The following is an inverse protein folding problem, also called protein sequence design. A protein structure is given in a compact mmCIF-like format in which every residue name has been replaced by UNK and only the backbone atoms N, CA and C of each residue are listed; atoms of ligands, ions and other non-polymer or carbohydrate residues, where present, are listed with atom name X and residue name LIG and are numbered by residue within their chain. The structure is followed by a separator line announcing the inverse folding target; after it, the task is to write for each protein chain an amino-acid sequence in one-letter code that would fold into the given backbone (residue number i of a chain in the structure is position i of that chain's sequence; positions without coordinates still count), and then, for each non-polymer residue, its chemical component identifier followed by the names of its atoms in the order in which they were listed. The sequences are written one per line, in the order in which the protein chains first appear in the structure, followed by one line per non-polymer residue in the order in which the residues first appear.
data_IF_106062197098
#
_entry.id   IF_106062197098
#
_cell.length_a   1.000
_cell.length_b   1.000
_cell.length_c   1.000
_cell.angle_alpha   90.00
_cell.angle_beta   90.00
_cell.angle_gamma   90.00
#
_symmetry.space_group_name_H-M   'P 1'
#
loop_
_entity.id
_entity.type
_entity.pdbx_description
1 polymer ?
#
# COMPACT_ATOMS: atom_id res chain seq x y z
N UNK A 1 -2.80 53.95 -15.69
CA UNK A 1 -3.68 53.49 -16.81
C UNK A 1 -4.05 52.10 -16.73
N UNK A 2 -5.13 51.69 -16.49
CA UNK A 2 -5.79 50.54 -16.53
C UNK A 2 -5.64 49.82 -18.29
N UNK A 3 -4.93 48.78 -18.14
CA UNK A 3 -4.09 48.18 -19.28
C UNK A 3 -5.80 47.37 -19.60
N UNK A 4 -6.14 48.34 -20.65
CA UNK A 4 -7.44 47.60 -21.36
C UNK A 4 -7.29 46.36 -22.42
N UNK A 5 -7.65 45.19 -22.01
CA UNK A 5 -7.73 43.94 -22.90
C UNK A 5 -8.54 43.76 -23.88
N UNK A 6 -7.86 43.60 -25.35
CA UNK A 6 -8.24 43.49 -26.32
C UNK A 6 -10.06 42.54 -26.30
N UNK A 7 -10.54 43.06 -27.32
CA UNK A 7 -11.91 42.42 -27.36
C UNK A 7 -11.72 40.65 -27.82
N UNK A 8 -10.60 40.04 -28.47
CA UNK A 8 -10.74 39.37 -28.76
C UNK A 8 -9.79 38.13 -27.82
N UNK A 9 -8.96 38.97 -26.47
CA UNK A 9 -8.87 38.10 -25.32
C UNK A 9 -9.85 38.19 -24.70
N UNK A 10 -11.09 38.78 -24.41
CA UNK A 10 -12.27 38.59 -23.67
C UNK A 10 -13.26 37.39 -24.65
N UNK A 11 -13.07 37.74 -25.80
CA UNK A 11 -13.63 36.70 -26.43
C UNK A 11 -13.13 35.29 -25.97
N UNK A 12 -12.09 34.97 -26.29
CA UNK A 12 -11.42 34.01 -26.11
C UNK A 12 -11.52 33.07 -25.16
N UNK A 13 -11.38 34.05 -24.04
CA UNK A 13 -11.49 33.82 -22.45
C UNK A 13 -13.41 33.28 -21.83
N UNK A 14 -14.09 33.75 -22.85
CA UNK A 14 -15.70 33.35 -22.42
C UNK A 14 -15.77 32.27 -23.88
N UNK A 15 -15.05 31.90 -24.30
CA UNK A 15 -15.09 30.28 -25.54
C UNK A 15 -14.55 29.37 -24.80
N UNK A 16 -13.44 29.84 -23.96
CA UNK A 16 -12.48 28.41 -23.54
C UNK A 16 -13.10 27.58 -22.41
N UNK A 17 -14.17 27.78 -21.69
CA UNK A 17 -15.23 26.96 -20.55
C UNK A 17 -16.04 26.19 -21.93
N UNK A 18 -16.49 27.04 -22.99
CA UNK A 18 -17.90 26.53 -23.69
C UNK A 18 -17.31 25.35 -24.57
N UNK A 19 -15.74 25.17 -24.89
CA UNK A 19 -14.92 24.73 -25.58
C UNK A 19 -14.56 23.28 -24.76
N UNK A 20 -14.13 23.80 -23.53
CA UNK A 20 -13.49 22.59 -22.94
C UNK A 20 -14.61 21.79 -22.23
N UNK A 21 -16.17 22.40 -22.21
CA UNK A 21 -17.22 21.31 -22.51
C UNK A 21 -18.03 20.85 -23.46
N UNK A 22 -17.14 20.86 -24.78
CA UNK A 22 -17.51 20.35 -25.92
C UNK A 22 -17.15 19.33 -26.61
N UNK A 23 -15.88 19.59 -26.27
CA UNK A 23 -14.24 18.77 -26.04
C UNK A 23 -14.32 17.90 -24.83
N UNK A 24 -14.88 17.62 -23.88
CA UNK A 24 -14.82 16.83 -22.89
C UNK A 24 -15.49 15.61 -23.15
N UNK A 25 -14.69 14.30 -23.33
CA UNK A 25 -15.37 12.91 -24.25
C UNK A 25 -16.13 12.60 -22.79
N UNK A 26 -17.57 12.86 -23.71
CA UNK A 26 -18.41 12.14 -23.36
C UNK A 26 -19.08 11.09 -23.15
N UNK A 27 -18.73 10.26 -22.24
CA UNK A 27 -18.64 8.83 -21.73
C UNK A 27 -20.14 8.55 -21.47
N UNK A 28 -21.25 8.27 -22.22
CA UNK A 28 -22.49 7.49 -21.62
C UNK A 28 -22.52 6.85 -20.38
N UNK A 29 -23.48 7.65 -19.74
CA UNK A 29 -23.73 7.79 -18.44
C UNK A 29 -23.54 6.15 -17.88
N UNK A 30 -24.29 5.00 -18.81
CA UNK A 30 -24.62 3.95 -19.05
C UNK A 30 -23.26 2.98 -18.90
N UNK A 31 -21.95 3.64 -19.99
CA UNK A 31 -20.97 2.99 -19.43
C UNK A 31 -20.05 2.81 -18.32
N UNK A 32 -19.94 3.91 -17.38
CA UNK A 32 -19.49 4.06 -16.20
C UNK A 32 -20.05 3.29 -15.24
N UNK A 33 -21.70 3.43 -15.32
CA UNK A 33 -22.05 2.53 -14.42
C UNK A 33 -21.85 1.27 -14.61
N UNK A 34 -22.25 0.63 -15.91
CA UNK A 34 -21.38 -0.76 -16.12
C UNK A 34 -20.13 -1.52 -15.96
N UNK A 35 -19.38 -0.38 -15.74
CA UNK A 35 -17.73 -0.77 -15.50
C UNK A 35 -17.25 -0.87 -14.18
N UNK A 36 -18.26 0.31 -13.30
CA UNK A 36 -18.22 0.28 -11.45
C UNK A 36 -18.89 -1.36 -11.30
N UNK A 37 -19.67 -1.75 -12.10
CA UNK A 37 -20.45 -2.73 -11.52
C UNK A 37 -19.42 -3.93 -11.95
N UNK A 38 -18.71 -4.51 -13.39
CA UNK A 38 -17.67 -4.97 -13.65
C UNK A 38 -16.37 -4.91 -12.54
N UNK A 39 -16.38 -4.19 -12.02
CA UNK A 39 -15.09 -3.83 -11.67
C UNK A 39 -15.37 -4.47 -9.66
N UNK A 40 -16.74 -3.86 -9.33
CA UNK A 40 -16.94 -4.60 -8.43
C UNK A 40 -17.35 -5.98 -7.93
N UNK A 41 -17.98 -6.00 -8.67
CA UNK A 41 -17.96 -8.18 -9.37
C UNK A 41 -16.48 -8.40 -9.47
N UNK A 42 -15.68 -8.43 -9.98
CA UNK A 42 -13.76 -8.62 -10.52
C UNK A 42 -13.64 -8.70 -9.22
N UNK A 43 -13.38 -6.92 -8.34
CA UNK A 43 -12.62 -7.00 -7.23
C UNK A 43 -13.06 -7.77 -5.81
N UNK A 44 -14.60 -7.64 -5.73
CA UNK A 44 -15.07 -8.36 -4.53
C UNK A 44 -15.62 -7.15 -3.41
N UNK A 45 -15.51 -5.66 -4.56
CA UNK A 45 -15.40 -4.34 -3.86
C UNK A 45 -17.21 -4.51 -2.75
N UNK A 46 -17.31 -3.44 -1.68
CA UNK A 46 -18.55 -3.60 -0.84
C UNK A 46 -19.43 -2.90 -1.84
N UNK A 47 -20.64 -3.14 -1.78
CA UNK A 47 -21.78 -1.93 -2.75
C UNK A 47 -21.70 -0.43 -2.25
N UNK A 48 -20.86 -0.10 -1.06
CA UNK A 48 -20.74 1.13 -0.50
C UNK A 48 -19.44 1.99 -1.11
N UNK A 49 -18.92 0.91 -2.23
CA UNK A 49 -17.25 1.55 -2.25
C UNK A 49 -17.67 2.83 -3.20
N UNK A 50 -16.54 4.25 -2.63
CA UNK A 50 -16.83 5.14 -3.14
C UNK A 50 -16.07 5.18 -4.34
N UNK A 51 -15.90 5.07 -5.75
CA UNK A 51 -15.41 5.45 -7.02
C UNK A 51 -15.23 7.34 -6.83
N UNK A 52 -13.66 6.76 -7.29
CA UNK A 52 -13.17 8.19 -7.96
C UNK A 52 -12.07 7.97 -9.15
N UNK A 53 -12.36 9.03 -10.37
CA UNK A 53 -11.79 8.55 -11.38
C UNK A 53 -10.39 10.00 -11.77
N UNK A 54 -9.10 9.41 -11.67
CA UNK A 54 -8.06 10.32 -11.81
C UNK A 54 -7.58 10.32 -13.52
N UNK A 55 -7.74 11.73 -13.63
CA UNK A 55 -6.93 12.02 -15.01
C UNK A 55 -5.13 11.80 -14.91
N UNK A 56 -4.45 11.83 -15.85
CA UNK A 56 -3.25 11.89 -15.55
C UNK A 56 -2.65 13.11 -16.00
N UNK A 57 -1.78 13.85 -15.07
CA UNK A 57 -1.03 14.95 -15.58
C UNK A 57 -1.90 16.21 -14.71
N UNK A 58 -3.32 16.30 -14.38
CA UNK A 58 -3.99 16.92 -13.99
C UNK A 58 -3.44 17.51 -12.51
N UNK A 59 -2.63 18.77 -12.18
CA UNK A 59 -2.51 19.44 -11.02
C UNK A 59 -3.37 19.34 -10.16
N UNK A 60 -3.94 18.74 -8.77
CA UNK A 60 -4.43 19.16 -7.92
C UNK A 60 -4.07 20.05 -7.05
N UNK A 61 -4.48 21.05 -6.82
CA UNK A 61 -4.55 22.24 -5.89
C UNK A 61 -5.19 22.05 -4.37
N UNK A 62 -6.30 21.33 -4.02
CA UNK A 62 -6.72 20.60 -2.91
C UNK A 62 -6.63 19.36 -2.92
N UNK A 63 -6.98 18.75 -1.80
CA UNK A 63 -6.84 16.81 -1.20
C UNK A 63 -9.08 16.98 -1.98
N UNK A 64 -8.54 16.09 -2.71
CA UNK A 64 -9.56 15.67 -3.37
C UNK A 64 -10.41 14.60 -2.39
N UNK A 65 -9.46 14.00 -1.49
CA UNK A 65 -10.21 13.29 -0.40
C UNK A 65 -10.58 13.64 0.86
N UNK A 66 -11.88 14.14 1.48
CA UNK A 66 -11.88 13.85 2.81
C UNK A 66 -13.17 12.50 3.04
N UNK A 67 -12.33 11.30 3.35
CA UNK A 67 -12.97 10.24 4.01
C UNK A 67 -13.03 9.97 5.48
N UNK A 68 -13.66 10.09 6.36
CA UNK A 68 -13.47 9.56 7.69
C UNK A 68 -13.52 8.50 7.57
N UNK A 69 -14.10 7.73 6.99
CA UNK A 69 -14.49 6.19 6.59
C UNK A 69 -15.11 5.35 5.67
N UNK A 70 -14.81 4.23 5.41
CA UNK A 70 -15.27 3.44 4.34
C UNK A 70 -14.51 2.96 2.94
N UNK A 71 -14.66 2.32 2.01
CA UNK A 71 -14.06 1.93 1.18
C UNK A 71 -14.12 2.77 -0.30
N UNK A 72 -12.87 3.38 -0.65
CA UNK A 72 -12.51 3.85 -2.02
C UNK A 72 -11.91 2.95 -2.84
N UNK A 73 -12.65 3.43 -4.25
CA UNK A 73 -11.68 2.83 -5.36
C UNK A 73 -11.57 3.84 -6.16
N UNK A 74 -10.27 3.95 -5.98
CA UNK A 74 -9.27 4.89 -7.48
C UNK A 74 -9.36 4.60 -8.82
N UNK A 75 -9.63 4.77 -9.74
CA UNK A 75 -9.32 4.51 -11.24
C UNK A 75 -8.87 5.79 -12.09
N UNK A 76 -8.09 4.95 -12.88
CA UNK A 76 -7.97 5.75 -14.50
C UNK A 76 -8.66 6.29 -15.01
N UNK A 77 -9.15 8.06 -15.27
CA UNK A 77 -10.24 8.48 -16.10
C UNK A 77 -10.79 7.99 -17.29
N UNK A 78 -9.31 7.53 -17.82
CA UNK A 78 -9.37 7.28 -18.92
C UNK A 78 -9.21 6.20 -19.22
N UNK A 79 -8.50 4.61 -18.77
CA UNK A 79 -8.41 3.64 -19.23
C UNK A 79 -9.32 2.59 -18.29
N UNK A 80 -9.65 3.44 -17.03
CA UNK A 80 -10.78 2.46 -15.94
C UNK A 80 -9.91 1.58 -15.42
N UNK A 81 -8.29 1.57 -15.52
CA UNK A 81 -7.54 1.09 -14.61
C UNK A 81 -7.78 1.08 -13.22
N UNK A 82 -7.34 0.12 -12.62
CA UNK A 82 -7.23 -0.17 -10.98
C UNK A 82 -6.39 1.13 -10.71
N UNK A 83 -5.91 1.93 -10.05
CA UNK A 83 -5.00 2.39 -9.67
C UNK A 83 -4.76 2.28 -8.10
N UNK A 84 -5.85 2.53 -7.01
CA UNK A 84 -5.79 1.93 -5.46
C UNK A 84 -6.97 1.97 -5.18
N UNK A 85 -7.38 0.75 -4.13
CA UNK A 85 -8.44 0.39 -3.38
C UNK A 85 -8.09 0.40 -2.00
N UNK A 86 -8.57 1.70 -0.97
CA UNK A 86 -7.90 2.14 -0.07
C UNK A 86 -9.12 2.14 0.83
N UNK A 87 -8.86 1.94 1.96
CA UNK A 87 -10.60 1.31 3.12
C UNK A 87 -10.06 2.13 4.69
N UNK A 88 -10.90 2.52 5.01
CA UNK A 88 -10.86 3.79 6.30
C UNK A 88 -11.34 2.95 7.46
N UNK A 89 -10.88 2.15 7.98
CA UNK A 89 -11.73 1.58 9.48
C UNK A 89 -11.93 2.35 10.25
N UNK A 90 -13.39 2.50 10.43
CA UNK A 90 -13.75 2.96 11.62
C UNK A 90 -14.19 2.66 13.13
N UNK A 91 -13.82 2.98 14.48
CA UNK A 91 -13.62 2.67 15.39
C UNK A 91 -15.12 2.69 15.83
N UNK A 92 -15.60 2.00 15.83
CA UNK A 92 -17.07 1.57 16.50
C UNK A 92 -17.07 1.48 17.52
N UNK A 93 -17.95 1.35 18.60
CA UNK A 93 -18.52 1.20 19.82
C UNK A 93 -18.58 -0.20 20.20
N UNK A 94 -18.95 -1.23 19.14
CA UNK A 94 -18.99 -2.75 19.05
C UNK A 94 -18.06 -3.48 18.62
N UNK A 95 -16.77 -2.95 18.56
CA UNK A 95 -15.65 -3.42 17.82
C UNK A 95 -14.31 -2.93 18.99
N UNK A 96 -14.15 -3.02 20.03
CA UNK A 96 -13.28 -2.82 20.82
C UNK A 96 -12.23 -3.92 20.45
N UNK A 97 -12.24 -4.78 20.24
CA UNK A 97 -11.25 -6.33 19.97
C UNK A 97 -10.42 -6.26 18.87
N UNK A 98 -11.46 -5.47 17.73
CA UNK A 98 -10.76 -5.15 16.71
C UNK A 98 -9.70 -4.42 16.29
N UNK A 99 -9.70 -3.25 17.26
CA UNK A 99 -8.54 -2.04 16.93
C UNK A 99 -7.24 -2.96 18.21
N UNK A 100 -8.01 -3.50 19.01
CA UNK A 100 -6.68 -4.53 19.93
C UNK A 100 -6.04 -4.99 19.06
N UNK A 101 -6.71 -5.98 18.36
CA UNK A 101 -6.32 -6.74 16.93
C UNK A 101 -4.95 -6.24 15.95
N UNK A 102 -5.43 -4.38 15.56
CA UNK A 102 -4.78 -3.78 15.00
C UNK A 102 -3.72 -3.13 14.93
N UNK A 103 -4.14 -2.51 17.03
CA UNK A 103 -2.59 -2.57 17.44
C UNK A 103 -1.55 -3.61 17.59
N UNK A 104 -1.93 -4.70 18.39
CA UNK A 104 -1.51 -5.94 18.58
C UNK A 104 -0.22 -6.46 17.03
N UNK A 105 -1.14 -6.65 16.01
CA UNK A 105 -0.41 -7.01 14.83
C UNK A 105 0.86 -5.76 14.34
N UNK A 106 0.37 -4.60 14.31
CA UNK A 106 0.89 -3.94 14.04
C UNK A 106 1.99 -3.56 14.49
N UNK A 107 1.89 -3.44 15.94
CA UNK A 107 3.07 -2.99 16.86
C UNK A 107 3.86 -4.11 16.98
N UNK A 108 3.26 -5.32 17.62
CA UNK A 108 4.35 -6.62 16.58
C UNK A 108 5.15 -6.49 15.36
N UNK A 109 4.30 -6.39 14.53
CA UNK A 109 5.50 -6.37 13.35
C UNK A 109 6.71 -5.68 12.92
N UNK A 110 5.93 -3.85 13.59
CA UNK A 110 6.86 -2.87 13.47
C UNK A 110 8.12 -3.45 14.54
N UNK A 111 7.61 -3.98 15.67
CA UNK A 111 9.32 -4.31 16.77
C UNK A 111 9.83 -5.55 15.99
N UNK A 112 9.56 -6.64 15.66
CA UNK A 112 9.73 -7.56 15.27
C UNK A 112 10.65 -7.23 13.59
N UNK A 113 10.16 -6.43 13.00
CA UNK A 113 10.89 -5.53 11.45
C UNK A 113 12.05 -4.84 12.02
N UNK A 114 12.05 -3.88 13.37
CA UNK A 114 13.00 -3.15 13.77
C UNK A 114 14.24 -3.86 14.18
N UNK A 115 13.93 -4.94 15.08
CA UNK A 115 15.12 -6.17 15.33
C UNK A 115 15.66 -6.40 14.01
N UNK A 116 15.30 -6.34 12.73
CA UNK A 116 16.26 -7.08 11.18
C UNK A 116 17.34 -5.26 11.32
N UNK A 117 17.70 -5.69 10.35
CA UNK A 117 18.54 -4.61 9.32
C UNK A 117 17.64 -3.49 8.55
N UNK A 118 18.36 -2.22 8.82
CA UNK A 118 18.19 -1.59 8.10
C UNK A 118 17.82 -1.80 6.78
N UNK A 119 17.17 -1.50 5.54
CA UNK A 119 17.50 -1.55 4.34
C UNK A 119 17.60 0.07 3.76
N UNK A 120 18.91 0.22 3.17
CA UNK A 120 19.51 0.97 2.69
C UNK A 120 19.59 1.46 1.29
N UNK A 121 19.08 0.64 0.39
CA UNK A 121 19.05 0.54 -1.17
C UNK A 121 17.81 1.48 -1.02
N UNK A 122 16.68 0.90 -0.99
CA UNK A 122 15.72 1.26 -1.29
C UNK A 122 14.84 2.52 -0.45
N UNK A 123 15.85 2.94 0.24
CA UNK A 123 15.40 4.62 1.58
C UNK A 123 15.13 5.43 0.88
N UNK A 124 14.65 6.40 1.55
CA UNK A 124 14.55 7.89 0.64
C UNK A 124 15.62 8.39 0.50
N UNK A 125 15.43 8.91 -0.93
CA UNK A 125 16.29 9.42 -2.21
C UNK A 125 17.39 10.86 -1.18
N UNK A 126 18.67 10.80 -1.76
CA UNK A 126 19.69 11.93 -1.43
C UNK A 126 19.19 13.26 -1.16
N UNK A 127 17.96 13.37 -1.61
CA UNK A 127 17.02 14.95 -1.63
C UNK A 127 15.77 14.59 -0.53
N UNK A 128 15.68 13.33 0.02
CA UNK A 128 14.97 13.39 1.07
C UNK A 128 15.88 13.12 2.48
N UNK A 129 16.95 12.91 2.58
CA UNK A 129 18.31 13.03 3.81
C UNK A 129 19.14 14.07 3.76
N UNK A 130 18.23 15.60 3.64
CA UNK A 130 19.15 16.23 3.74
C UNK A 130 18.79 17.09 4.92
N UNK A 131 19.61 17.62 5.69
CA UNK A 131 19.88 18.15 6.97
C UNK A 131 18.40 19.26 7.33
N UNK A 132 17.48 18.53 8.38
CA UNK A 132 16.44 19.32 8.74
C UNK A 132 15.15 18.86 8.17
N UNK A 133 15.14 17.34 7.28
CA UNK A 133 14.13 17.02 6.41
C UNK A 133 13.57 15.51 7.21
N UNK A 134 12.65 14.90 8.14
CA UNK A 134 12.57 14.01 8.48
C UNK A 134 12.10 13.04 7.31
N UNK A 135 13.06 11.88 7.42
CA UNK A 135 13.26 10.63 5.94
C UNK A 135 12.38 9.23 6.92
N UNK A 136 11.54 8.45 6.58
CA UNK A 136 11.33 7.41 7.02
C UNK A 136 12.35 6.40 6.97
N UNK A 137 12.96 5.65 7.96
CA UNK A 137 13.54 4.31 8.21
C UNK A 137 12.71 2.82 7.80
N UNK A 138 13.08 2.28 6.74
CA UNK A 138 12.55 1.36 5.75
C UNK A 138 13.28 -0.05 6.94
N UNK A 139 12.63 -0.86 7.21
CA UNK A 139 13.07 -2.13 7.73
C UNK A 139 11.72 -3.58 7.12
N UNK A 140 12.74 -4.56 7.14
CA UNK A 140 12.05 -5.71 6.53
C UNK A 140 12.51 -7.17 7.03
N UNK A 141 11.40 -8.03 7.25
CA UNK A 141 11.17 -9.05 7.94
C UNK A 141 10.57 -10.30 7.03
N UNK A 142 10.79 -11.35 7.55
CA UNK A 142 11.00 -12.79 6.35
C UNK A 142 11.78 -12.76 5.18
N UNK A 143 11.51 -12.98 4.23
CA UNK A 143 12.26 -13.40 3.10
C UNK A 143 12.66 -12.82 2.54
N UNK A 144 14.37 -12.57 2.08
CA UNK A 144 14.93 -11.69 0.97
C UNK A 144 15.94 -12.53 0.36
N UNK A 145 15.84 -12.10 -1.39
CA UNK A 145 16.66 -12.20 -2.27
C UNK A 145 18.25 -12.66 -1.52
N UNK A 146 18.85 -13.57 -2.32
CA UNK A 146 20.21 -14.08 -2.14
C UNK A 146 20.86 -12.92 -2.72
N UNK A 147 22.25 -12.01 -2.09
CA UNK A 147 22.88 -11.74 -2.70
C UNK A 147 24.17 -11.78 -3.66
N UNK A 148 24.44 -13.21 -3.11
CA UNK A 148 25.54 -13.96 -4.24
C UNK A 148 24.91 -15.12 -5.17
N UNK A 149 25.31 -14.90 -6.54
CA UNK A 149 25.26 -15.94 -7.36
C UNK A 149 24.70 -17.59 -6.58
N UNK A 150 25.63 -18.00 -6.15
CA UNK A 150 25.23 -19.13 -4.97
C UNK A 150 24.19 -19.67 -4.05
N UNK A 151 23.45 -17.86 -4.03
CA UNK A 151 22.31 -17.80 -2.65
C UNK A 151 20.92 -17.50 -3.28
N UNK A 152 20.07 -18.39 -3.19
CA UNK A 152 18.81 -17.91 -4.36
C UNK A 152 18.00 -16.87 -3.42
N UNK A 153 18.14 -17.22 -2.05
CA UNK A 153 17.38 -16.29 -1.09
C UNK A 153 17.65 -16.42 0.68
N UNK A 154 17.15 -16.04 1.21
CA UNK A 154 17.44 -16.06 2.96
C UNK A 154 16.32 -15.59 4.01
N UNK A 155 16.50 -15.61 5.23
CA UNK A 155 15.99 -14.39 6.41
C UNK A 155 16.66 -13.75 6.28
N UNK A 156 15.64 -12.15 6.76
CA UNK A 156 16.34 -11.15 7.46
C UNK A 156 16.78 -11.54 8.22
N UNK A 157 18.13 -11.05 8.86
CA UNK A 157 18.61 -11.28 10.18
C UNK A 157 18.83 -10.17 11.02
N UNK A 158 18.96 -10.31 12.61
CA UNK A 158 19.07 -9.24 13.67
C UNK A 158 20.40 -8.20 13.00
N UNK A 159 19.60 -7.20 13.55
CA UNK A 159 21.00 -5.99 13.23
C UNK A 159 21.71 -6.62 14.57
N UNK A 160 22.47 -5.43 14.77
CA UNK A 160 23.78 -5.62 15.69
C UNK A 160 23.40 -5.17 16.77
N UNK A 161 22.75 -4.58 17.02
CA UNK A 161 22.37 -3.62 18.49
C UNK A 161 21.30 -5.46 19.13
N UNK A 162 20.66 -5.48 18.00
CA UNK A 162 19.93 -7.02 18.71
C UNK A 162 20.47 -8.32 19.23
N UNK A 163 21.57 -8.59 17.93
CA UNK A 163 22.18 -9.43 18.13
C UNK A 163 23.45 -9.66 19.17
N UNK A 164 23.69 -8.69 19.62
CA UNK A 164 24.30 -8.28 20.71
C UNK A 164 23.71 -8.84 22.75
N UNK A 165 22.46 -8.72 22.27
CA UNK A 165 21.78 -8.67 23.10
C UNK A 165 21.06 -9.95 23.77
N UNK A 166 21.62 -11.06 24.02
CA UNK A 166 20.11 -12.12 24.43
C UNK A 166 18.82 -11.92 24.67
N UNK A 167 18.51 -10.48 25.74
CA UNK A 167 17.22 -10.28 25.98
C UNK A 167 16.30 -10.45 24.92
N UNK A 168 16.98 -8.90 23.97
CA UNK A 168 16.53 -8.53 22.84
C UNK A 168 15.98 -9.45 21.88
N UNK A 169 17.26 -10.57 21.84
CA UNK A 169 17.09 -11.90 20.94
C UNK A 169 15.73 -12.72 21.19
N UNK A 170 15.92 -13.00 22.53
CA UNK A 170 14.65 -13.63 23.19
C UNK A 170 13.49 -12.85 23.07
N UNK A 171 12.88 -11.97 23.37
CA UNK A 171 12.02 -10.71 22.67
C UNK A 171 11.41 -11.06 21.68
N UNK A 172 12.90 -11.07 20.83
CA UNK A 172 11.85 -10.97 19.00
C UNK A 172 11.59 -12.33 19.14
N UNK A 173 12.53 -13.32 18.93
CA UNK A 173 11.79 -14.78 19.17
C UNK A 173 9.76 -14.81 19.52
N UNK A 174 9.69 -14.23 20.43
CA UNK A 174 8.75 -14.92 20.92
C UNK A 174 7.34 -13.43 20.35
N UNK A 175 8.09 -12.44 19.90
CA UNK A 175 7.38 -11.69 19.03
C UNK A 175 7.07 -12.41 17.32
N UNK A 176 8.25 -13.72 17.13
CA UNK A 176 7.97 -14.70 15.88
C UNK A 176 6.99 -15.67 16.01
N UNK A 177 7.04 -16.55 17.04
CA UNK A 177 5.94 -16.49 17.27
C UNK A 177 4.49 -16.04 17.12
N UNK A 178 3.85 -15.26 17.09
CA UNK A 178 3.21 -14.59 17.12
C UNK A 178 2.57 -14.79 15.79
N UNK A 179 3.51 -14.41 15.03
CA UNK A 179 3.43 -13.76 13.14
C UNK A 179 2.72 -14.10 12.32
N UNK A 180 2.15 -15.51 12.49
CA UNK A 180 1.70 -17.04 11.81
C UNK A 180 0.00 -16.33 12.05
N UNK A 181 -0.56 -15.83 12.99
CA UNK A 181 -1.47 -15.56 13.57
C UNK A 181 -2.47 -14.26 12.99
N UNK A 182 -0.75 -13.33 13.04
CA UNK A 182 -0.76 -12.03 12.39
C UNK A 182 -0.53 -11.82 10.97
N UNK A 183 -0.24 -12.85 10.27
CA UNK A 183 -0.33 -13.05 8.71
C UNK A 183 -1.85 -13.57 8.81
N UNK A 184 -2.78 -13.78 9.55
CA UNK A 184 -3.70 -14.87 9.49
C UNK A 184 -4.68 -13.60 9.19
N UNK A 185 -4.18 -12.61 10.44
CA UNK A 185 -5.22 -11.57 10.36
C UNK A 185 -4.77 -10.38 9.24
N UNK A 186 -3.62 -9.58 8.81
CA UNK A 186 -3.87 -9.09 7.75
C UNK A 186 -4.00 -9.85 6.23
N UNK A 187 -4.19 -11.18 5.94
CA UNK A 187 -4.50 -11.89 4.52
C UNK A 187 -5.94 -11.43 4.86
N UNK A 188 -6.77 -11.83 6.21
CA UNK A 188 -8.54 -10.84 6.47
C UNK A 188 -9.03 -9.91 5.82
N UNK A 189 -7.40 -9.05 6.33
CA UNK A 189 -8.24 -7.47 5.87
C UNK A 189 -7.30 -7.54 4.61
N UNK A 190 -6.70 -8.17 3.91
CA UNK A 190 -6.45 -7.93 2.49
C UNK A 190 -7.57 -8.25 1.51
N UNK A 191 -7.30 -9.51 1.82
CA UNK A 191 -8.68 -10.22 1.06
C UNK A 191 -10.16 -9.73 0.74
N UNK A 192 -10.46 -9.13 2.35
CA UNK A 192 -11.83 -7.91 1.97
C UNK A 192 -11.56 -6.94 1.71
N UNK A 193 -10.35 -6.02 1.33
CA UNK A 193 -10.05 -5.19 0.61
C UNK A 193 -10.67 -4.81 -0.89
N UNK A 194 -9.53 -6.29 -1.21
CA UNK A 194 -10.02 -6.57 -2.65
C UNK A 194 -9.85 -8.26 -3.16
N UNK A 195 -10.74 -9.04 -3.22
CA UNK A 195 -10.39 -11.13 -3.14
C UNK A 195 -9.29 -10.95 -4.19
N UNK A 196 -9.70 -10.37 -5.47
CA UNK A 196 -9.07 -10.82 -6.56
C UNK A 196 -7.44 -10.40 -6.61
N UNK A 197 -7.36 -9.15 -6.56
CA UNK A 197 -5.75 -8.57 -5.77
C UNK A 197 -5.04 -9.85 -5.22
N UNK A 198 -5.78 -10.06 -3.76
CA UNK A 198 -5.15 -11.02 -2.86
C UNK A 198 -4.59 -12.69 -3.72
N UNK A 199 -6.13 -13.00 -4.46
CA UNK A 199 -5.77 -14.38 -4.85
C UNK A 199 -4.94 -14.35 -5.62
N UNK A 200 -4.19 -13.26 -6.97
CA UNK A 200 -3.58 -12.74 -7.63
C UNK A 200 -1.85 -13.32 -6.88
N UNK A 201 -2.18 -12.91 -5.88
CA UNK A 201 -0.96 -12.72 -5.10
C UNK A 201 -0.62 -14.30 -4.40
N UNK A 202 -1.67 -14.93 -3.91
CA UNK A 202 -1.23 -16.05 -3.41
C UNK A 202 -1.10 -17.08 -4.66
N UNK A 203 -1.60 -16.59 -6.10
CA UNK A 203 -1.47 -17.67 -7.09
C UNK A 203 0.18 -17.20 -7.25
N UNK A 204 0.92 -16.36 -7.64
CA UNK A 204 2.22 -16.26 -7.71
C UNK A 204 3.17 -16.83 -6.89
N UNK A 205 2.52 -16.53 -5.55
CA UNK A 205 3.22 -17.32 -4.35
C UNK A 205 3.25 -18.79 -4.34
N UNK A 206 2.19 -19.37 -4.76
CA UNK A 206 1.79 -20.90 -5.12
C UNK A 206 2.91 -21.51 -5.75
N UNK A 207 2.93 -20.77 -7.32
CA UNK A 207 3.43 -20.98 -8.49
C UNK A 207 5.29 -20.92 -8.35
N UNK A 208 5.60 -19.93 -8.05
CA UNK A 208 7.12 -19.68 -7.14
C UNK A 208 7.68 -20.54 -5.64
N UNK A 209 6.68 -21.12 -5.05
CA UNK A 209 6.94 -21.60 -4.05
C UNK A 209 7.33 -21.01 -2.81
N UNK A 210 7.00 -19.57 -2.80
CA UNK A 210 7.10 -18.82 -1.96
C UNK A 210 6.59 -18.93 -0.72
N UNK A 211 8.07 -19.04 0.38
CA UNK A 211 7.80 -19.10 1.75
C UNK A 211 6.58 -17.41 2.29
N UNK A 212 5.93 -18.28 3.18
CA UNK A 212 4.93 -16.93 4.11
C UNK A 212 6.27 -15.88 4.75
N UNK A 213 6.41 -14.70 5.05
CA UNK A 213 6.78 -13.87 5.77
C UNK A 213 6.93 -14.03 7.49
N UNK A 214 6.13 -14.72 7.84
CA UNK A 214 5.77 -15.00 9.03
C UNK A 214 6.50 -16.41 9.57
N UNK A 215 6.80 -17.42 8.54
CA UNK A 215 7.34 -18.51 8.99
C UNK A 215 8.74 -18.45 9.56
N UNK A 216 9.06 -19.60 10.29
CA UNK A 216 10.12 -19.22 11.37
C UNK A 216 11.39 -20.69 9.98
N UNK A 217 10.75 -20.44 9.03
CA UNK A 217 11.94 -21.36 8.30
C UNK A 217 11.63 -21.12 6.81
N UNK A 218 12.15 -21.59 6.02
CA UNK A 218 11.81 -21.64 4.56
C UNK A 218 11.35 -22.75 4.08
N UNK A 219 11.49 -23.79 4.83
CA UNK A 219 10.77 -25.25 4.60
C UNK A 219 9.14 -25.65 4.95
N UNK A 220 9.23 -24.63 5.89
CA UNK A 220 8.05 -25.24 6.76
C UNK A 220 7.03 -24.10 6.27
N UNK A 221 5.76 -24.18 5.47
CA UNK A 221 4.75 -23.00 5.69
C UNK A 221 3.34 -23.41 6.69
N UNK A 222 3.24 -23.39 7.64
CA UNK A 222 1.84 -24.21 7.96
C UNK A 222 0.97 -23.59 7.56
N UNK A 223 -0.06 -23.50 6.74
CA UNK A 223 -1.56 -23.12 6.64
C UNK A 223 -1.71 -22.41 5.31
N UNK A 224 -1.42 -22.64 4.07
CA UNK A 224 -2.66 -22.17 2.71
C UNK A 224 -2.95 -20.78 2.71
N UNK A 225 -2.02 -20.41 1.67
CA UNK A 225 -2.54 -18.95 0.73
C UNK A 225 -1.53 -18.07 1.58
N UNK A 226 -0.02 -18.38 1.58
CA UNK A 226 0.92 -17.01 1.25
C UNK A 226 0.47 -16.21 0.54
N UNK A 227 0.33 -14.47 1.09
CA UNK A 227 0.05 -13.83 -0.19
C UNK A 227 1.28 -12.70 -0.23
N UNK A 228 2.45 -12.98 0.27
CA UNK A 228 3.39 -12.26 0.51
C UNK A 228 4.57 -12.71 1.06
N UNK A 229 6.13 -12.96 0.76
CA UNK A 229 7.74 -13.75 1.47
C UNK A 229 8.14 -12.87 2.03
N UNK A 230 7.51 -11.47 2.03
CA UNK A 230 8.45 -9.90 2.80
C UNK A 230 7.25 -9.37 3.37
N UNK A 231 7.68 -8.51 4.27
CA UNK A 231 7.04 -7.42 4.79
C UNK A 231 7.74 -6.44 5.20
N UNK A 232 7.33 -5.06 4.51
CA UNK A 232 8.30 -3.83 4.89
C UNK A 232 7.37 -2.89 5.70
N UNK A 233 8.43 -2.33 6.75
CA UNK A 233 8.01 -1.56 7.62
C UNK A 233 8.55 -0.08 7.52
N UNK A 234 7.92 0.78 7.17
CA UNK A 234 8.93 2.10 7.47
C UNK A 234 7.61 3.42 8.23
N UNK A 235 9.27 3.82 9.58
CA UNK A 235 8.61 3.98 10.52
C UNK A 235 9.88 5.75 10.80
N UNK A 236 9.21 6.48 11.54
CA UNK A 236 10.02 7.87 11.81
C UNK A 236 9.78 8.95 10.33
N UNK A 237 8.59 9.14 10.20
CA UNK A 237 8.16 9.87 8.82
C UNK A 237 8.12 9.58 7.41
N UNK A 238 7.36 9.67 6.47
CA UNK A 238 6.97 9.23 5.41
C UNK A 238 7.20 10.04 4.25
N UNK A 239 8.13 10.00 3.61
CA UNK A 239 8.90 10.76 2.57
C UNK A 239 8.60 10.18 1.19
N UNK A 240 7.03 10.15 0.63
CA UNK A 240 6.88 9.70 -0.27
C UNK A 240 6.74 9.93 -2.09
N UNK A 241 8.30 9.78 -2.09
CA UNK A 241 8.57 10.85 -3.88
C UNK A 241 8.35 9.28 -4.50
N UNK A 242 7.80 9.63 -5.99
CA UNK A 242 7.52 8.80 -6.88
C UNK A 242 9.32 8.34 -7.03
N UNK A 243 9.19 6.53 -7.57
CA UNK A 243 9.99 6.42 -7.45
C UNK A 243 9.68 5.16 -8.74
N UNK A 244 10.27 5.16 -10.21
CA UNK A 244 10.15 3.98 -11.06
C UNK A 244 10.59 2.48 -10.00
N UNK A 245 9.23 1.14 -9.52
CA UNK A 245 10.38 -0.05 -9.32
C UNK A 245 10.24 -0.77 -10.79
N UNK A 246 10.95 -1.73 -10.66
CA UNK A 246 11.09 -2.47 -11.72
C UNK A 246 10.36 -3.90 -11.54
N UNK A 247 10.32 -4.11 -10.64
CA UNK A 247 9.97 -5.27 -9.52
C UNK A 247 8.42 -5.66 -10.17
N UNK A 248 8.09 -6.64 -10.78
CA UNK A 248 6.86 -7.51 -11.52
C UNK A 248 5.98 -7.69 -10.20
N UNK A 249 5.72 -6.75 -9.38
CA UNK A 249 4.45 -7.28 -8.63
C UNK A 249 2.93 -6.26 -9.67
N UNK A 250 2.26 -7.22 -9.71
CA UNK A 250 0.64 -6.65 -9.88
C UNK A 250 0.09 -5.73 -8.96
N UNK A 251 0.34 -5.84 -7.36
CA UNK A 251 -0.69 -5.52 -6.82
C UNK A 251 0.60 -5.62 -5.88
N UNK A 252 0.49 -4.18 -4.76
CA UNK A 252 1.17 -4.35 -3.50
C UNK A 252 0.32 -3.75 -2.18
N UNK A 253 -0.14 -4.46 -1.50
CA UNK A 253 -0.93 -4.51 -0.07
C UNK A 253 -0.41 -3.47 1.27
N UNK A 254 -0.97 -2.86 1.73
CA UNK A 254 0.00 -1.86 2.89
C UNK A 254 -1.15 -1.36 3.87
N UNK A 255 -0.44 -1.33 4.96
CA UNK A 255 -1.45 -0.91 6.33
C UNK A 255 -0.78 0.26 6.73
N UNK A 256 -1.36 1.61 6.91
CA UNK A 256 -1.13 2.91 7.60
C UNK A 256 -1.78 2.98 8.76
N UNK A 257 -0.93 3.16 9.52
CA UNK A 257 -1.22 3.70 11.40
C UNK A 257 -0.28 4.56 11.92
N UNK A 258 -0.83 5.51 13.00
CA UNK A 258 -0.16 6.26 13.96
C UNK A 258 0.04 4.80 15.09
N UNK A 259 1.37 4.53 15.34
CA UNK A 259 1.74 4.28 16.49
C UNK A 259 1.77 5.34 17.69
N UNK A 260 1.52 4.93 18.78
CA UNK A 260 1.58 6.02 19.89
C UNK A 260 2.67 5.25 20.45
#
# INVERSE_FOLDING_TARGET
MPKYKPRSTRESRLNRPIQKHEERPKYPPNAQAAKKAELTEKYGLPSDAKFLFFKKGRRFSKPRLSLSYGTVVCLDQDTFELLLVVRFVEKADGTPGLFESYDHSISTVYWHARARGEIKTNAATYRGRRPGRKFGRMHAAGFCPGYDAKVKGGHYTWNATTAADFRKMEADLKRQDNLPQIESFFAERFSGLSLSAFESNAAIAAQTHAPSWANESFYVSPNAKVFGSNIVVTFDEFVNKRHKDCDETKYAFGLFSLID
#
